data_IF_759092006403
#
_entry.id   IF_759092006403
#
_cell.length_a   1.000
_cell.length_b   1.000
_cell.length_c   1.000
_cell.angle_alpha   90.00
_cell.angle_beta   90.00
_cell.angle_gamma   90.00
#
_symmetry.space_group_name_H-M   'P 1'
#
loop_
_entity.id
_entity.type
_entity.pdbx_description
1 polymer ?
#
# COMPACT_ATOMS: atom_id res chain seq x y z
N UNK A 1 -32.59 33.21 9.59
CA UNK A 1 -32.30 31.98 7.99
C UNK A 1 -33.06 30.95 9.28
N UNK A 2 -33.80 30.91 8.34
CA UNK A 2 -35.13 29.91 8.97
C UNK A 2 -34.53 28.64 8.33
N UNK A 3 -34.09 27.44 9.77
CA UNK A 3 -33.30 26.20 9.66
C UNK A 3 -34.34 25.61 9.06
N UNK A 4 -33.44 25.39 7.64
CA UNK A 4 -34.67 24.12 6.66
C UNK A 4 -33.57 22.85 7.00
N UNK A 5 -34.43 21.70 7.86
CA UNK A 5 -33.98 20.91 8.33
C UNK A 5 -34.55 19.85 6.99
N UNK A 6 -33.48 18.85 6.71
CA UNK A 6 -34.04 17.88 5.19
C UNK A 6 -35.04 16.80 6.44
N UNK A 7 -36.42 16.54 5.63
CA UNK A 7 -36.88 15.59 6.20
C UNK A 7 -36.17 14.17 6.09
N UNK A 8 -36.90 13.07 7.49
CA UNK A 8 -36.35 11.65 6.77
C UNK A 8 -36.37 11.27 5.95
N UNK A 9 -35.86 10.45 5.62
CA UNK A 9 -35.92 9.59 4.62
C UNK A 9 -37.21 8.44 4.59
N UNK A 10 -37.75 8.07 3.63
CA UNK A 10 -38.69 6.96 3.81
C UNK A 10 -38.42 5.31 4.14
N UNK A 11 -37.06 5.00 4.19
CA UNK A 11 -36.45 4.12 4.52
C UNK A 11 -36.71 3.50 5.67
N UNK A 12 -36.39 2.29 6.07
CA UNK A 12 -36.82 2.23 7.30
C UNK A 12 -35.45 2.45 8.39
N UNK A 13 -35.58 2.71 9.80
CA UNK A 13 -34.78 3.16 10.50
C UNK A 13 -33.38 2.29 9.93
N UNK A 14 -31.89 2.62 10.22
CA UNK A 14 -31.25 1.61 10.38
C UNK A 14 -31.29 1.52 11.67
N UNK A 15 -30.41 -0.07 11.79
CA UNK A 15 -30.20 -0.58 13.28
C UNK A 15 -28.45 0.12 13.49
N UNK A 16 -28.40 0.33 14.82
CA UNK A 16 -27.17 0.24 15.52
C UNK A 16 -26.10 -0.63 15.64
N UNK A 17 -25.21 -1.02 14.74
CA UNK A 17 -24.07 -2.39 15.14
C UNK A 17 -23.10 -1.75 16.07
N UNK A 18 -22.83 -2.63 16.87
CA UNK A 18 -21.99 -2.88 17.86
C UNK A 18 -20.69 -3.76 16.95
N UNK A 19 -19.25 -3.52 16.80
CA UNK A 19 -18.38 -4.13 16.33
C UNK A 19 -17.06 -4.50 17.49
N UNK A 20 -16.80 -5.67 17.15
CA UNK A 20 -15.61 -6.37 17.95
C UNK A 20 -14.61 -6.32 17.26
N UNK A 21 -13.27 -5.51 17.75
CA UNK A 21 -12.00 -5.45 17.03
C UNK A 21 -10.92 -6.20 16.88
N UNK A 22 -10.44 -7.15 15.86
CA UNK A 22 -8.97 -8.05 16.00
C UNK A 22 -8.37 -7.37 14.87
N UNK A 23 -6.92 -6.79 15.22
CA UNK A 23 -5.77 -6.29 14.65
C UNK A 23 -4.65 -7.63 14.70
N UNK A 24 -4.77 -7.64 13.16
CA UNK A 24 -3.47 -8.45 12.76
C UNK A 24 -2.37 -7.98 12.20
N UNK A 25 -0.72 -8.09 12.23
CA UNK A 25 0.09 -7.55 11.44
C UNK A 25 1.01 -8.81 10.89
N UNK A 26 1.12 -7.83 9.51
CA UNK A 26 1.82 -8.60 8.44
C UNK A 26 3.29 -8.16 8.18
N UNK A 27 4.29 -8.53 8.10
CA UNK A 27 5.61 -8.06 7.83
C UNK A 27 6.06 -8.72 6.45
N UNK A 28 6.96 -7.68 5.98
CA UNK A 28 7.39 -8.27 5.00
C UNK A 28 8.42 -9.51 5.05
N UNK A 29 8.81 -10.81 4.28
CA UNK A 29 8.03 -10.66 3.45
C UNK A 29 6.81 -11.34 3.10
N UNK A 30 5.68 -10.90 2.77
CA UNK A 30 3.88 -11.28 3.14
C UNK A 30 3.79 -12.78 2.23
N UNK A 31 4.36 -13.42 3.04
CA UNK A 31 3.93 -14.63 3.41
C UNK A 31 3.09 -15.61 3.60
N UNK A 32 2.03 -15.26 3.91
CA UNK A 32 0.41 -15.47 4.41
C UNK A 32 -0.31 -16.24 4.00
N UNK A 33 -1.31 -16.98 4.32
CA UNK A 33 -1.91 -18.04 3.42
C UNK A 33 -2.88 -17.38 2.57
N UNK A 34 -3.77 -16.31 3.44
CA UNK A 34 -4.42 -15.04 3.24
C UNK A 34 -3.92 -14.11 2.36
N UNK A 35 -2.61 -13.79 1.96
CA UNK A 35 -2.10 -12.66 1.21
C UNK A 35 -1.85 -12.93 -0.24
N UNK A 36 -2.13 -12.39 -0.70
CA UNK A 36 -1.53 -12.77 -1.93
C UNK A 36 -0.77 -11.43 -2.85
N UNK A 37 0.52 -12.10 -3.27
CA UNK A 37 1.53 -10.23 -3.89
C UNK A 37 1.45 -10.95 -5.72
N UNK A 38 0.67 -10.28 -6.37
CA UNK A 38 0.90 -9.68 -7.80
C UNK A 38 2.13 -8.88 -8.27
N UNK A 39 2.85 -10.05 -8.81
CA UNK A 39 3.98 -8.95 -8.94
C UNK A 39 4.19 -9.17 -10.66
N UNK A 40 4.04 -7.89 -11.68
CA UNK A 40 4.25 -7.55 -12.90
C UNK A 40 5.82 -7.20 -13.52
N UNK A 41 6.49 -7.90 -12.87
CA UNK A 41 8.12 -7.95 -13.14
C UNK A 41 8.73 -7.90 -14.87
N UNK A 42 9.73 -6.24 -14.95
CA UNK A 42 10.45 -6.22 -15.94
C UNK A 42 11.60 -5.59 -15.47
N UNK A 43 12.56 -6.23 -15.27
CA UNK A 43 14.13 -6.02 -15.26
C UNK A 43 14.94 -6.76 -13.86
N UNK A 44 15.94 -6.95 -13.96
CA UNK A 44 16.67 -7.79 -12.97
C UNK A 44 17.28 -7.27 -11.41
N UNK A 45 16.43 -6.37 -10.84
CA UNK A 45 16.77 -6.02 -9.89
C UNK A 45 16.47 -7.15 -8.38
N UNK A 46 17.85 -7.77 -7.66
CA UNK A 46 17.54 -8.75 -6.73
C UNK A 46 17.36 -8.32 -5.56
N UNK A 47 16.71 -7.13 -5.38
CA UNK A 47 16.83 -6.66 -4.01
C UNK A 47 15.55 -6.65 -3.53
N UNK A 48 14.68 -6.39 -2.34
CA UNK A 48 13.85 -6.99 -1.72
C UNK A 48 12.54 -6.20 -2.08
N UNK A 49 11.80 -6.59 -2.65
CA UNK A 49 10.43 -5.97 -2.80
C UNK A 49 9.85 -4.49 -3.46
N UNK A 50 10.61 -4.39 -4.53
CA UNK A 50 10.57 -3.36 -4.94
C UNK A 50 9.23 -3.33 -6.03
N UNK A 51 8.18 -2.86 -5.59
CA UNK A 51 7.27 -2.94 -6.23
C UNK A 51 7.46 -2.53 -7.62
N UNK A 52 7.16 -3.09 -8.93
CA UNK A 52 7.23 -1.82 -9.95
C UNK A 52 6.50 -0.85 -9.99
N UNK A 53 7.00 0.40 -10.26
CA UNK A 53 6.28 2.06 -10.08
C UNK A 53 5.31 1.57 -10.98
N UNK A 54 3.90 2.85 -10.45
CA UNK A 54 3.04 3.02 -11.47
C UNK A 54 3.27 4.08 -12.10
N UNK A 55 3.99 3.60 -13.01
CA UNK A 55 4.50 5.02 -14.33
C UNK A 55 5.67 4.44 -14.65
N UNK A 56 6.44 3.86 -15.44
CA UNK A 56 7.81 3.77 -15.90
C UNK A 56 7.99 4.68 -16.89
N UNK A 57 8.73 5.30 -16.69
CA UNK A 57 8.93 6.04 -18.08
C UNK A 57 10.31 5.36 -18.91
N UNK A 58 9.61 4.61 -19.17
CA UNK A 58 9.99 4.12 -20.78
C UNK A 58 8.83 2.77 -21.50
N UNK A 59 8.50 2.65 -22.30
CA UNK A 59 7.41 2.21 -22.15
C UNK A 59 7.19 1.07 -22.43
N UNK A 60 6.07 0.00 -21.04
CA UNK A 60 5.57 -1.02 -21.17
C UNK A 60 5.09 -1.10 -22.62
N UNK A 61 5.15 -1.63 -23.22
CA UNK A 61 4.05 -1.88 -24.46
C UNK A 61 3.16 -2.27 -24.32
N UNK A 62 2.86 -3.45 -23.55
CA UNK A 62 2.07 -3.71 -23.03
C UNK A 62 0.68 -2.72 -21.72
N UNK A 63 1.97 -1.97 -21.63
CA UNK A 63 0.94 -1.33 -20.25
C UNK A 63 0.08 -1.95 -18.98
N UNK A 64 1.13 -2.67 -18.42
CA UNK A 64 0.79 -3.56 -17.59
C UNK A 64 0.30 -2.52 -15.97
N UNK A 65 -0.44 -3.48 -15.21
CA UNK A 65 -0.76 -2.60 -14.01
C UNK A 65 0.59 -2.92 -13.01
N UNK A 66 0.60 -2.08 -12.11
CA UNK A 66 1.27 -2.16 -11.05
C UNK A 66 1.12 -3.34 -10.18
N UNK A 67 2.05 -3.36 -9.57
CA UNK A 67 2.05 -4.15 -8.23
C UNK A 67 1.10 -3.93 -7.61
N UNK A 68 0.71 -5.69 -6.90
CA UNK A 68 -0.40 -5.05 -5.66
C UNK A 68 -0.39 -6.36 -4.75
N UNK A 69 -0.90 -6.04 -3.43
CA UNK A 69 -0.96 -7.11 -2.37
C UNK A 69 -2.41 -6.84 -2.06
N UNK A 70 -2.99 -8.15 -2.49
CA UNK A 70 -4.27 -8.48 -1.80
C UNK A 70 -4.55 -9.14 -0.94
N UNK A 71 -5.33 -8.81 0.05
CA UNK A 71 -5.32 -9.54 0.77
C UNK A 71 -6.93 -9.60 1.62
N UNK A 72 -7.07 -11.32 1.89
CA UNK A 72 -8.83 -12.04 2.13
C UNK A 72 -8.57 -11.85 3.63
N UNK A 73 -9.74 -11.60 4.15
CA UNK A 73 -10.05 -12.10 5.33
C UNK A 73 -11.27 -13.04 5.82
N UNK A 74 -11.31 -14.10 6.46
CA UNK A 74 -12.52 -14.65 7.09
C UNK A 74 -13.46 -13.53 7.46
N UNK A 75 -13.15 -13.08 8.39
CA UNK A 75 -13.71 -11.40 8.93
C UNK A 75 -14.09 -10.23 8.05
N UNK A 76 -14.78 -9.64 8.41
CA UNK A 76 -15.00 -8.36 7.73
C UNK A 76 -13.59 -7.20 7.85
N UNK A 77 -13.09 -6.95 6.79
CA UNK A 77 -12.32 -6.09 7.28
C UNK A 77 -12.31 -4.82 7.63
N UNK A 78 -12.55 -3.97 8.31
CA UNK A 78 -12.72 -2.60 8.18
C UNK A 78 -11.75 -1.44 8.63
N UNK A 79 -10.56 -2.03 8.80
CA UNK A 79 -9.19 -0.61 8.92
C UNK A 79 -8.02 -1.76 8.20
N UNK A 80 -7.07 -0.65 7.41
CA UNK A 80 -6.09 -1.15 6.89
C UNK A 80 -5.08 -0.23 7.44
N UNK A 81 -4.01 0.10 8.13
CA UNK A 81 -3.01 0.39 7.70
C UNK A 81 -1.44 0.12 7.00
N UNK A 82 -1.25 0.98 5.95
CA UNK A 82 0.34 0.62 4.75
C UNK A 82 1.72 1.58 5.94
N UNK A 83 2.37 0.11 6.32
CA UNK A 83 3.69 1.43 6.47
C UNK A 83 4.67 0.78 5.38
N UNK A 84 5.37 1.83 5.29
CA UNK A 84 6.64 1.65 3.75
C UNK A 84 7.14 3.12 3.56
N UNK A 85 8.23 2.67 2.58
CA UNK A 85 8.61 4.30 2.14
C UNK A 85 8.82 4.08 0.56
N UNK A 86 8.29 5.92 0.26
CA UNK A 86 8.89 5.99 -1.53
C UNK A 86 10.36 5.66 -1.24
N UNK A 87 11.02 5.55 -2.50
CA UNK A 87 12.08 5.44 -3.14
C UNK A 87 12.67 7.05 -3.39
N UNK A 88 11.59 7.64 -4.08
CA UNK A 88 11.57 9.31 -4.16
C UNK A 88 10.16 9.89 -3.50
N UNK A 89 10.25 10.46 -1.99
CA UNK A 89 9.60 11.22 -1.61
C UNK A 89 8.85 12.53 -2.68
N UNK A 90 7.44 12.84 -2.87
CA UNK A 90 6.52 12.26 -1.89
C UNK A 90 5.66 11.19 -2.00
N UNK A 91 5.66 9.51 -1.31
CA UNK A 91 5.36 8.47 -1.53
C UNK A 91 3.48 8.66 -2.03
N UNK A 92 2.97 7.49 -2.27
CA UNK A 92 1.26 7.37 -2.26
C UNK A 92 1.23 5.70 -2.10
N UNK A 93 -0.04 5.33 -1.46
CA UNK A 93 -0.25 4.00 -1.39
C UNK A 93 -2.56 4.64 -1.18
N UNK A 94 -2.51 3.71 -2.64
CA UNK A 94 -3.74 3.36 -2.86
C UNK A 94 -4.18 2.19 -2.52
N UNK A 95 -5.93 2.09 -2.17
CA UNK A 95 -6.31 0.88 -1.38
C UNK A 95 -8.01 0.75 -2.09
N UNK A 96 -8.35 -0.21 -2.75
CA UNK A 96 -9.47 -0.48 -3.28
C UNK A 96 -10.11 -1.57 -2.10
N UNK A 97 -11.37 -1.80 -2.02
CA UNK A 97 -11.98 -2.41 -0.94
C UNK A 97 -13.34 -3.26 -1.65
N UNK A 98 -13.21 -4.24 -1.61
CA UNK A 98 -14.27 -5.03 -1.49
C UNK A 98 -15.26 -5.37 -0.66
N UNK A 99 -16.50 -4.58 -0.12
CA UNK A 99 -17.69 -4.72 0.42
C UNK A 99 -18.05 -5.83 0.91
N UNK A 100 -18.79 -6.74 2.14
CA UNK A 100 -19.33 -8.00 2.44
C UNK A 100 -20.53 -7.94 1.42
N UNK A 101 -21.01 -8.78 0.96
CA UNK A 101 -22.90 -8.78 0.91
C UNK A 101 -24.02 -8.02 1.56
N UNK A 102 -24.61 -7.70 0.96
CA UNK A 102 -25.60 -6.64 1.53
C UNK A 102 -25.58 -5.13 2.16
N UNK A 103 -24.09 -4.78 1.84
CA UNK A 103 -23.66 -3.03 1.74
C UNK A 103 -23.97 -2.18 1.13
N UNK A 104 -24.22 -3.00 -0.53
CA UNK A 104 -24.98 -2.62 -1.53
C UNK A 104 -26.45 -2.24 -1.86
N UNK A 105 -27.46 -1.15 -1.93
CA UNK A 105 -28.37 -0.94 -2.56
C UNK A 105 -28.59 -2.12 -4.08
N UNK A 106 -30.11 -2.47 -4.24
CA UNK A 106 -29.97 -3.05 -5.51
C UNK A 106 -30.37 -2.37 -6.82
N UNK A 107 -30.32 -0.73 -6.51
CA UNK A 107 -30.66 -0.18 -7.65
C UNK A 107 -29.30 0.65 -7.86
N UNK A 108 -27.98 0.06 -7.61
CA UNK A 108 -26.79 0.73 -7.68
C UNK A 108 -25.98 0.23 -8.94
N UNK A 109 -25.13 0.89 -9.53
CA UNK A 109 -24.46 0.29 -10.92
C UNK A 109 -23.28 -0.31 -10.17
N UNK A 110 -22.94 -1.76 -10.69
CA UNK A 110 -22.15 -2.87 -9.83
C UNK A 110 -20.77 -2.12 -10.60
N UNK A 111 -20.79 -1.34 -11.84
CA UNK A 111 -19.40 -1.16 -12.07
C UNK A 111 -18.72 0.30 -11.58
N UNK A 112 -19.55 0.92 -11.09
CA UNK A 112 -18.77 2.60 -10.06
C UNK A 112 -18.18 1.85 -8.80
N UNK A 113 -18.35 0.64 -8.42
CA UNK A 113 -17.99 0.65 -7.26
C UNK A 113 -17.00 -0.32 -6.29
N UNK A 114 -15.71 0.08 -6.44
CA UNK A 114 -14.67 -0.59 -5.55
C UNK A 114 -14.60 0.67 -4.51
N UNK A 115 -14.78 0.45 -3.72
CA UNK A 115 -14.74 1.59 -2.38
C UNK A 115 -12.61 1.95 -2.64
N UNK A 116 -12.72 2.78 -3.41
CA UNK A 116 -11.40 3.80 -4.04
C UNK A 116 -10.87 4.42 -2.49
N UNK A 117 -9.52 4.44 -2.26
CA UNK A 117 -8.92 5.15 -1.44
C UNK A 117 -7.31 5.31 -1.95
N UNK A 118 -7.16 6.63 -2.03
CA UNK A 118 -5.44 7.23 -1.64
C UNK A 118 -5.28 7.83 -0.61
N UNK A 119 -3.91 7.87 -0.16
CA UNK A 119 -3.47 8.47 0.54
C UNK A 119 -1.94 8.94 0.17
N UNK A 120 -1.83 10.54 0.29
CA UNK A 120 -0.42 11.11 -0.54
C UNK A 120 0.22 11.47 0.49
N UNK A 121 1.46 12.38 0.05
CA UNK A 121 1.92 13.25 0.86
C UNK A 121 2.92 12.61 1.83
N UNK A 122 3.12 10.88 1.25
CA UNK A 122 3.88 9.84 2.17
C UNK A 122 5.13 10.26 2.01
N UNK A 123 5.78 11.36 3.04
CA UNK A 123 7.18 11.59 3.04
C UNK A 123 8.24 10.35 3.69
N UNK A 124 7.80 9.36 3.83
CA UNK A 124 8.87 8.24 4.29
C UNK A 124 10.11 7.63 3.04
N UNK A 125 10.98 7.91 3.14
CA UNK A 125 12.07 7.49 2.21
C UNK A 125 13.12 6.33 2.39
N UNK A 126 13.36 5.25 1.74
CA UNK A 126 14.20 4.30 2.05
C UNK A 126 15.66 4.53 1.44
N UNK A 127 16.32 3.96 1.87
CA UNK A 127 17.94 4.25 1.19
C UNK A 127 17.73 3.54 -0.05
N UNK A 128 18.19 4.45 -0.90
CA UNK A 128 18.92 3.90 -2.32
C UNK A 128 19.79 3.11 -2.63
N UNK A 129 19.69 1.96 -4.06
CA UNK A 129 20.85 1.72 -4.03
C UNK A 129 22.32 2.13 -4.19
N UNK A 130 22.33 3.40 -5.01
CA UNK A 130 23.34 4.15 -4.95
C UNK A 130 23.93 4.74 -3.53
N UNK A 131 23.55 5.47 -2.25
CA UNK A 131 23.36 5.36 -1.51
C UNK A 131 23.73 4.04 -0.55
N UNK A 132 23.54 2.72 -1.22
CA UNK A 132 23.73 1.79 -0.32
C UNK A 132 25.10 1.08 -0.61
N UNK A 133 26.23 1.44 -2.17
CA UNK A 133 26.64 1.21 -3.00
C UNK A 133 28.35 2.59 -2.78
N UNK A 134 28.49 2.95 -1.43
CA UNK A 134 29.60 3.88 -1.54
C UNK A 134 30.68 2.55 -0.87
N UNK A 135 31.94 3.34 -1.39
CA UNK A 135 33.27 2.17 -0.89
C UNK A 135 33.26 2.43 0.67
N UNK A 136 33.04 1.09 1.50
CA UNK A 136 33.06 1.62 2.71
C UNK A 136 34.62 0.56 3.32
N UNK A 137 35.01 0.81 3.87
CA UNK A 137 36.30 0.13 4.53
C UNK A 137 36.00 -1.21 5.06
N UNK A 138 34.86 -1.15 5.58
CA UNK A 138 34.30 -2.50 6.57
C UNK A 138 33.03 -3.38 5.80
N UNK A 139 31.95 -2.58 4.84
CA UNK A 139 31.03 -3.27 4.35
C UNK A 139 31.27 -4.93 3.50
N UNK A 140 30.19 -5.27 3.10
CA UNK A 140 30.16 -6.51 2.85
C UNK A 140 30.52 -6.61 1.31
N UNK A 141 30.97 -7.22 0.89
CA UNK A 141 30.92 -7.69 -1.22
C UNK A 141 30.16 -7.49 -1.65
N UNK A 142 29.44 -6.89 -3.14
CA UNK A 142 28.84 -6.67 -3.69
C UNK A 142 28.97 -8.09 -4.86
N UNK A 143 28.14 -9.14 -4.73
CA UNK A 143 28.56 -10.23 -5.66
C UNK A 143 28.90 -9.45 -7.09
N UNK A 144 29.97 -9.65 -8.01
CA UNK A 144 29.95 -9.18 -9.27
C UNK A 144 30.23 -7.77 -9.81
N UNK A 145 30.77 -7.03 -8.78
CA UNK A 145 31.22 -5.66 -8.45
C UNK A 145 32.30 -5.83 -7.60
N UNK A 146 33.55 -5.73 -8.20
CA UNK A 146 35.00 -5.68 -7.20
C UNK A 146 35.03 -4.42 -7.12
N UNK A 147 35.29 -4.25 -5.52
CA UNK A 147 35.52 -2.87 -4.96
C UNK A 147 34.81 -2.38 -4.36
N UNK A 148 33.22 -3.11 -4.68
CA UNK A 148 32.25 -2.12 -3.89
C UNK A 148 31.89 -3.44 -2.56
N UNK A 149 31.15 -2.79 -1.65
CA UNK A 149 31.19 -2.60 -0.49
C UNK A 149 29.87 -2.74 0.24
N UNK A 150 28.74 -3.48 0.37
CA UNK A 150 27.70 -2.58 1.44
C UNK A 150 28.06 -1.99 2.51
N UNK A 151 27.24 -0.54 2.38
CA UNK A 151 27.33 -0.41 3.86
C UNK A 151 26.36 -0.83 4.89
N UNK A 152 25.47 -1.52 4.49
CA UNK A 152 24.57 -2.14 4.99
C UNK A 152 23.95 -3.47 5.12
N UNK A 153 24.28 -4.53 6.72
CA UNK A 153 23.37 -6.02 5.94
C UNK A 153 21.91 -5.84 6.17
N UNK A 154 20.98 -6.61 5.36
CA UNK A 154 19.37 -6.99 5.91
C UNK A 154 18.94 -6.84 6.73
N UNK A 155 19.94 -6.17 7.93
CA UNK A 155 19.41 -6.18 9.57
C UNK A 155 19.45 -5.10 10.00
N UNK A 156 20.16 -4.24 9.25
CA UNK A 156 20.74 -2.79 9.12
C UNK A 156 20.24 -1.56 8.57
N UNK A 157 18.90 -2.29 7.36
CA UNK A 157 18.33 -1.76 6.39
C UNK A 157 17.43 -0.64 7.56
N UNK A 158 17.91 0.52 7.36
CA UNK A 158 17.43 1.47 8.90
C UNK A 158 16.05 1.93 8.15
N UNK A 159 15.32 1.31 9.47
CA UNK A 159 14.04 1.91 9.39
C UNK A 159 13.33 3.57 9.30
N UNK A 160 14.67 3.97 8.36
CA UNK A 160 14.75 5.80 8.39
C UNK A 160 13.40 5.70 7.41
N UNK A 161 13.08 7.47 7.55
CA UNK A 161 11.97 7.70 6.57
C UNK A 161 10.41 6.30 5.97
N UNK A 162 10.30 5.81 7.65
CA UNK A 162 8.57 5.39 7.29
C UNK A 162 7.46 6.27 7.12
N UNK A 163 6.68 5.89 6.45
CA UNK A 163 5.39 6.97 6.62
C UNK A 163 4.36 5.68 6.29
N UNK A 164 3.48 6.07 7.33
CA UNK A 164 1.60 5.23 7.23
C UNK A 164 0.63 5.83 6.45
N UNK A 165 -0.03 5.63 6.16
CA UNK A 165 -1.25 5.55 5.28
C UNK A 165 -2.11 4.56 5.95
N UNK A 166 -3.42 5.72 6.23
CA UNK A 166 -4.33 4.70 7.52
C UNK A 166 -5.71 4.69 6.49
N UNK A 167 -6.49 3.47 6.58
CA UNK A 167 -7.89 3.47 5.52
C UNK A 167 -8.76 2.84 6.44
N UNK A 168 -9.73 3.81 7.10
CA UNK A 168 -10.65 2.88 7.34
C UNK A 168 -11.75 2.91 6.46
N UNK A 169 -12.07 1.44 6.29
CA UNK A 169 -13.06 1.09 5.25
C UNK A 169 -14.54 0.58 5.62
N UNK A 170 -15.47 0.74 4.93
CA UNK A 170 -16.64 -0.15 5.26
C UNK A 170 -15.99 -2.00 4.93
N UNK A 171 -17.11 -2.59 6.28
CA UNK A 171 -16.96 -3.75 6.26
C UNK A 171 -16.93 -4.51 4.61
N UNK A 172 -15.44 -5.45 4.80
CA UNK A 172 -15.14 -5.17 3.14
C UNK A 172 -14.25 -7.24 3.49
N UNK A 173 -14.59 -7.96 2.60
CA UNK A 173 -13.96 -9.74 2.36
C UNK A 173 -12.45 -8.91 1.74
N UNK A 174 -12.56 -8.52 1.01
CA UNK A 174 -11.19 -8.05 0.68
C UNK A 174 -10.03 -7.00 0.08
N UNK A 175 -9.71 -6.34 0.56
CA UNK A 175 -8.87 -5.20 -0.12
C UNK A 175 -7.18 -5.49 -0.90
N UNK A 176 -7.01 -4.59 -1.73
CA UNK A 176 -6.05 -4.68 -2.79
C UNK A 176 -5.55 -3.25 -2.71
N UNK A 177 -4.06 -3.36 -2.04
CA UNK A 177 -2.89 -2.14 -1.88
C UNK A 177 -1.88 -2.21 -2.77
N UNK A 178 -1.92 -0.95 -3.40
CA UNK A 178 -0.69 -0.32 -4.52
C UNK A 178 -0.28 0.70 -4.23
N UNK A 179 0.61 0.99 -4.42
CA UNK A 179 1.32 2.14 -3.85
C UNK A 179 2.37 2.56 -5.04
N UNK A 180 3.14 3.90 -4.88
CA UNK A 180 4.43 4.12 -5.29
C UNK A 180 4.83 5.73 -5.17
N UNK A 181 5.62 6.32 -5.82
CA UNK A 181 6.34 7.91 -5.48
C UNK A 181 5.32 8.67 -6.35
N UNK A 182 5.31 10.17 -6.12
CA UNK A 182 5.40 11.73 -7.07
C UNK A 182 6.87 11.15 -8.33
N UNK A 183 7.01 11.94 -9.11
CA UNK A 183 8.08 11.61 -9.73
C UNK A 183 8.15 13.62 -9.70
N UNK A 184 9.19 13.84 -8.63
CA UNK A 184 9.15 15.79 -8.47
C UNK A 184 10.07 16.37 -9.63
N UNK A 185 9.90 17.56 -9.94
CA UNK A 185 10.41 18.42 -11.02
C UNK A 185 11.65 18.53 -10.41
N UNK A 186 12.19 18.12 -10.12
CA UNK A 186 13.39 18.24 -9.08
C UNK A 186 14.74 17.53 -10.11
N UNK A 187 15.82 17.95 -10.00
CA UNK A 187 16.82 17.39 -11.17
C UNK A 187 18.25 16.68 -10.54
N UNK A 188 18.35 17.57 -8.72
CA UNK A 188 19.57 16.93 -8.50
C UNK A 188 19.26 15.80 -7.38
N UNK A 189 18.50 15.19 -7.17
CA UNK A 189 18.07 14.16 -6.32
C UNK A 189 17.34 13.08 -6.81
N UNK A 190 16.33 13.29 -8.29
CA UNK A 190 15.38 12.25 -8.40
C UNK A 190 15.58 11.22 -9.81
N UNK A 191 15.38 10.52 -9.63
CA UNK A 191 15.20 9.39 -10.77
C UNK A 191 14.19 8.95 -11.06
N UNK A 192 13.46 9.79 -12.50
CA UNK A 192 12.07 10.27 -12.44
C UNK A 192 11.65 8.47 -13.15
N UNK A 193 12.36 7.41 -13.15
CA UNK A 193 12.25 5.98 -13.46
C UNK A 193 12.48 5.23 -12.14
N UNK A 194 12.23 5.67 -10.92
CA UNK A 194 12.21 4.42 -10.01
C UNK A 194 11.31 5.06 -8.96
N UNK A 195 9.86 5.32 -9.26
CA UNK A 195 8.46 5.90 -8.58
C UNK A 195 8.08 4.67 -8.07
N UNK A 196 8.71 4.02 -7.02
CA UNK A 196 7.64 2.45 -6.24
C UNK A 196 7.75 3.12 -4.32
N UNK A 197 6.87 2.24 -3.97
CA UNK A 197 6.80 2.20 -2.76
C UNK A 197 7.13 0.69 -2.49
N UNK A 198 7.61 0.87 -0.85
CA UNK A 198 8.09 -0.05 -0.42
C UNK A 198 7.36 -0.62 0.60
N UNK A 199 6.28 -1.29 0.89
CA UNK A 199 5.69 -2.21 1.57
C UNK A 199 6.52 -2.91 2.67
N UNK A 200 6.33 -2.56 4.09
CA UNK A 200 7.11 -3.21 5.23
C UNK A 200 6.45 -3.94 6.11
N UNK A 201 5.36 -3.33 6.56
CA UNK A 201 3.65 -3.89 7.34
C UNK A 201 2.98 -3.33 6.75
N UNK A 202 2.00 -4.50 6.99
CA UNK A 202 0.21 -4.14 6.60
C UNK A 202 -0.48 -4.55 8.05
N UNK A 203 -0.92 -3.52 8.63
CA UNK A 203 -2.06 -4.17 10.00
C UNK A 203 -3.89 -3.89 9.03
N UNK A 204 -3.96 -5.31 9.37
CA UNK A 204 -5.45 -5.36 8.91
C UNK A 204 -6.18 -5.34 10.38
N UNK A 205 -7.23 -4.56 10.48
CA UNK A 205 -8.39 -4.94 11.12
C UNK A 205 -9.73 -5.04 10.72
N UNK A 206 -9.68 -6.65 11.67
CA UNK A 206 -11.39 -7.06 11.27
C UNK A 206 -12.18 -6.95 12.44
N UNK A 207 -13.60 -6.83 12.41
CA UNK A 207 -14.88 -6.79 12.67
C UNK A 207 -15.77 -7.83 12.55
N UNK A 208 -16.59 -8.27 14.15
CA UNK A 208 -17.32 -8.88 14.17
C UNK A 208 -18.30 -8.11 14.31
N UNK A 209 -19.77 -8.16 13.62
CA UNK A 209 -21.00 -7.46 13.97
C UNK A 209 -21.46 -8.32 15.25
N UNK A 210 -22.30 -7.47 16.22
CA UNK A 210 -23.23 -8.08 16.68
C UNK A 210 -24.04 -7.07 17.12
N UNK A 211 -25.71 -7.87 16.88
CA UNK A 211 -26.77 -7.29 16.81
C UNK A 211 -26.85 -6.38 18.73
N UNK A 212 -27.17 -5.52 18.12
CA UNK A 212 -26.94 -4.49 19.26
C UNK A 212 -28.39 -4.27 20.49
#
# INVERSE_FOLDING_TARGET
MTDRQVPPYPDQPQERVELLLRTYEYRHPFNYPNIRVERRYRGGESHGLEMNPINTRSPDPEHLPADRIVITEELPIVRVAVIGSACTPPGYVTLEAEPVDGFRREDELEEVMPVRFRADGLWGMHLRADQWLEPNPGGRPVPGREGASFRCTGREFPLAGMSCAVFEVPMSRKVVISGGSAVPGWTTDNFPDDAHYSFRIIRVTVAEARPG
#
